data_IF_442372616659
#
_entry.id   IF_442372616659
#
_cell.length_a   1.000
_cell.length_b   1.000
_cell.length_c   1.000
_cell.angle_alpha   90.00
_cell.angle_beta   90.00
_cell.angle_gamma   90.00
#
_symmetry.space_group_name_H-M   'P 1'
#
loop_
_entity.id
_entity.type
_entity.pdbx_description
1 polymer ?
#
# COMPACT_ATOMS: atom_id res chain seq x y z
N UNK A 1 16.60 0.43 -1.83
CA UNK A 1 15.29 0.14 -1.58
C UNK A 1 14.91 -1.42 -2.22
N UNK A 2 16.08 -2.53 -2.70
CA UNK A 2 15.87 -3.61 -2.84
C UNK A 2 15.66 -4.79 -1.44
N UNK A 3 14.56 -5.12 -1.16
CA UNK A 3 14.05 -5.80 -0.20
C UNK A 3 12.47 -5.39 1.21
N UNK A 4 12.91 -3.90 0.06
CA UNK A 4 11.50 -3.38 1.08
C UNK A 4 10.14 -3.34 0.10
N UNK A 5 10.04 -3.83 -0.94
CA UNK A 5 9.03 -4.10 -2.16
C UNK A 5 8.40 -5.74 -1.68
N UNK A 6 10.07 -6.56 -1.54
CA UNK A 6 9.83 -7.85 -1.51
C UNK A 6 8.79 -8.28 -0.03
N UNK A 7 9.74 -7.67 1.17
CA UNK A 7 9.18 -7.57 2.64
C UNK A 7 7.84 -7.24 2.69
N UNK A 8 7.02 -6.33 1.78
CA UNK A 8 5.94 -5.77 1.77
C UNK A 8 5.22 -6.77 1.02
N UNK A 9 5.38 -7.30 -0.12
CA UNK A 9 4.28 -7.36 -1.94
C UNK A 9 3.09 -8.69 -0.64
N UNK A 10 3.63 -9.84 0.09
CA UNK A 10 2.31 -10.43 0.95
C UNK A 10 1.26 -9.81 1.52
N UNK A 11 1.47 -8.41 2.23
CA UNK A 11 0.79 -7.66 2.49
C UNK A 11 -0.47 -7.23 1.55
N UNK A 12 0.47 -6.77 0.42
CA UNK A 12 -0.41 -6.06 -0.53
C UNK A 12 -0.88 -6.62 -1.82
N UNK A 13 -0.84 -8.34 -1.61
CA UNK A 13 -1.68 -9.03 -1.96
C UNK A 13 -2.81 -9.45 -1.46
N UNK A 14 -2.79 -8.80 -0.40
CA UNK A 14 -3.83 -9.38 0.27
C UNK A 14 -5.39 -9.23 -0.50
N UNK A 15 -6.51 -9.79 -0.34
CA UNK A 15 -7.82 -9.94 -0.70
C UNK A 15 -8.44 -8.62 -0.02
N UNK A 16 -9.39 -7.63 -0.95
CA UNK A 16 -9.93 -6.85 0.09
C UNK A 16 -10.92 -6.87 1.50
N UNK A 17 -11.07 -7.64 1.33
CA UNK A 17 -12.18 -8.50 2.90
C UNK A 17 -10.96 -8.22 3.61
N UNK A 18 -9.60 -8.88 3.22
CA UNK A 18 -8.78 -8.95 4.64
C UNK A 18 -7.92 -7.68 4.69
N UNK A 19 -8.93 -6.74 4.19
CA UNK A 19 -7.53 -5.25 4.12
C UNK A 19 -8.30 -4.44 5.31
N UNK A 20 -7.94 -5.14 7.00
CA UNK A 20 -8.77 -4.68 8.12
C UNK A 20 -7.68 -3.35 8.31
N UNK A 21 -8.34 -2.57 9.34
CA UNK A 21 -8.10 -1.43 9.47
C UNK A 21 -6.56 -0.98 9.78
N UNK A 22 -6.20 -2.08 10.69
CA UNK A 22 -5.24 -1.86 11.09
C UNK A 22 -3.73 -2.49 10.09
N UNK A 23 -4.23 -3.39 9.27
CA UNK A 23 -3.01 -3.53 7.75
C UNK A 23 -3.09 -1.72 7.06
N UNK A 24 -4.15 -1.64 7.03
CA UNK A 24 -4.61 -0.29 6.19
C UNK A 24 -3.68 1.05 6.79
N UNK A 25 -3.54 1.43 7.55
CA UNK A 25 -3.01 2.13 8.46
C UNK A 25 -1.52 1.87 8.32
N UNK A 26 -1.11 0.62 8.69
CA UNK A 26 0.23 0.15 8.89
C UNK A 26 0.86 0.60 7.46
N UNK A 27 0.09 -0.12 6.46
CA UNK A 27 0.72 0.48 4.55
C UNK A 27 0.77 1.87 4.46
N UNK A 28 0.16 2.68 5.05
CA UNK A 28 0.07 4.50 4.72
C UNK A 28 1.08 4.76 5.66
N UNK A 29 1.52 4.59 6.24
CA UNK A 29 2.87 4.28 7.27
C UNK A 29 4.21 4.25 6.58
N UNK A 30 3.86 3.10 5.73
CA UNK A 30 5.21 2.94 4.58
C UNK A 30 5.10 4.00 4.11
N UNK A 31 4.21 4.12 2.86
CA UNK A 31 3.95 5.47 2.19
C UNK A 31 4.47 6.75 2.50
N UNK A 32 4.17 7.01 3.88
CA UNK A 32 4.51 8.39 4.19
C UNK A 32 6.21 8.24 4.64
N UNK A 33 6.71 6.92 5.17
CA UNK A 33 8.11 7.17 5.19
C UNK A 33 9.02 7.04 3.71
N UNK A 34 8.14 6.58 2.48
CA UNK A 34 8.70 6.26 1.35
C UNK A 34 8.87 7.59 1.12
N UNK A 35 7.66 8.53 1.03
CA UNK A 35 7.63 10.32 0.41
C UNK A 35 8.63 10.98 1.03
N UNK A 36 8.91 10.44 2.10
CA UNK A 36 10.19 11.47 3.00
C UNK A 36 11.15 11.32 2.37
N UNK A 37 11.79 10.01 1.68
CA UNK A 37 13.02 9.71 1.69
C UNK A 37 13.58 9.75 0.44
N UNK A 38 14.29 10.28 0.36
CA UNK A 38 15.71 11.11 -0.84
C UNK A 38 16.22 10.19 -1.61
N UNK A 39 15.67 8.78 -1.13
CA UNK A 39 15.93 7.61 -2.43
C UNK A 39 14.72 7.73 -3.24
N UNK A 40 14.51 8.51 -4.21
CA UNK A 40 13.53 8.59 -5.21
C UNK A 40 13.03 7.74 -6.23
N UNK A 41 13.73 7.36 -7.22
CA UNK A 41 13.67 6.55 -8.15
C UNK A 41 12.87 5.20 -7.65
N UNK A 42 13.26 4.48 -6.60
CA UNK A 42 12.62 3.21 -6.21
C UNK A 42 11.53 3.81 -5.40
N UNK A 43 11.47 4.02 -5.02
CA UNK A 43 10.19 4.69 -4.04
C UNK A 43 8.90 4.96 -4.48
N UNK A 44 8.61 5.06 -5.71
CA UNK A 44 7.51 5.53 -7.06
C UNK A 44 6.73 4.60 -6.68
N UNK A 45 7.31 2.99 -7.47
CA UNK A 45 6.68 1.73 -7.82
C UNK A 45 6.03 1.88 -6.51
N UNK A 46 6.94 1.21 -5.44
CA UNK A 46 6.24 0.77 -4.13
C UNK A 46 5.29 2.27 -3.79
N UNK A 47 5.32 3.18 -3.92
CA UNK A 47 4.47 3.59 -3.18
C UNK A 47 2.68 3.75 -4.25
N UNK A 48 3.19 4.01 -5.30
CA UNK A 48 1.76 3.67 -6.24
C UNK A 48 1.04 2.04 -5.80
N UNK A 49 1.55 0.97 -5.69
CA UNK A 49 1.36 -0.09 -5.22
C UNK A 49 0.96 0.01 -3.84
N UNK A 50 1.57 0.73 -2.54
CA UNK A 50 0.35 1.07 -1.45
C UNK A 50 -0.81 2.10 -1.91
N UNK A 51 -0.95 2.45 -2.76
CA UNK A 51 -1.74 3.81 -3.02
C UNK A 51 -3.31 3.11 -3.56
N UNK A 52 -2.55 2.03 -4.61
CA UNK A 52 -3.62 1.02 -5.25
C UNK A 52 -4.26 -0.10 -4.33
N UNK A 53 -3.54 -0.15 -2.81
CA UNK A 53 -3.75 -1.53 -2.19
C UNK A 53 -5.02 -0.93 -1.33
N UNK A 54 -4.52 0.14 -0.86
CA UNK A 54 -5.26 1.33 -0.19
C UNK A 54 -6.36 1.97 -0.62
N UNK A 55 -7.34 1.85 -1.69
CA UNK A 55 -8.03 2.17 -2.63
C UNK A 55 -9.48 0.84 -1.64
N UNK A 56 -10.73 2.13 -0.93
CA UNK A 56 -11.57 1.06 -0.39
C UNK A 56 -12.34 1.04 -2.14
N UNK A 57 -12.29 -0.03 -2.48
CA UNK A 57 -13.64 -0.09 -3.40
C UNK A 57 -14.66 0.39 -3.49
N UNK A 58 -15.51 1.00 -3.80
CA UNK A 58 -16.84 1.78 -3.13
C UNK A 58 -17.61 0.40 -3.87
N UNK A 59 -18.06 -0.50 -2.56
CA UNK A 59 -19.12 -1.29 -3.16
C UNK A 59 -20.32 -0.71 -3.47
N UNK A 60 -20.03 -1.21 -4.91
CA UNK A 60 -21.37 -0.33 -6.04
C UNK A 60 -22.67 -0.32 -5.10
N UNK A 61 -23.20 0.38 -5.01
CA UNK A 61 -24.36 0.88 -3.84
C UNK A 61 -25.11 0.35 -4.88
N UNK A 62 -25.78 -0.17 -4.55
CA UNK A 62 -27.59 -0.78 -5.03
C UNK A 62 -28.05 0.00 -5.51
N UNK A 63 -28.32 0.15 -6.44
CA UNK A 63 -28.77 1.34 -7.23
C UNK A 63 -30.40 1.79 -6.67
#
# INVERSE_FOLDING_TARGET
MEGADEAVSPILELAPENRINGIINSAMRVHKALSRSPLAPSGSELQERIEMFTRTPLRSLPR
#
